data_IF_282680181410
#
_entry.id   IF_282680181410
#
_cell.length_a   1.000
_cell.length_b   1.000
_cell.length_c   1.000
_cell.angle_alpha   90.00
_cell.angle_beta   90.00
_cell.angle_gamma   90.00
#
_symmetry.space_group_name_H-M   'P 1'
#
loop_
_entity.id
_entity.type
_entity.pdbx_description
1 polymer ?
#
# COMPACT_ATOMS: atom_id res chain seq x y z
N UNK A 1 9.11 -16.61 -0.12
CA UNK A 1 7.91 -16.68 -0.26
C UNK A 1 6.85 -15.89 0.24
N UNK A 2 6.32 -15.76 -0.54
CA UNK A 2 4.56 -14.66 -0.47
C UNK A 2 4.27 -14.72 0.44
N UNK A 3 3.46 -14.00 1.06
CA UNK A 3 2.53 -13.56 2.31
C UNK A 3 1.32 -14.88 1.86
N UNK A 4 0.89 -15.06 2.54
CA UNK A 4 -0.44 -15.68 2.31
C UNK A 4 -1.78 -14.64 1.96
N UNK A 5 -2.10 -13.87 2.16
CA UNK A 5 -2.74 -12.63 1.65
C UNK A 5 -2.81 -12.92 0.14
N UNK A 6 -1.39 -12.59 -0.14
CA UNK A 6 -0.85 -12.04 -1.39
C UNK A 6 -0.57 -13.24 -2.66
N UNK A 7 -0.66 -14.57 -1.93
CA UNK A 7 -0.96 -15.80 -2.68
C UNK A 7 -1.96 -16.05 -3.42
N UNK A 8 -3.56 -15.61 -2.21
CA UNK A 8 -5.05 -15.96 -2.45
C UNK A 8 -4.94 -14.69 -3.43
N UNK A 9 -4.64 -13.68 -3.14
CA UNK A 9 -4.99 -12.09 -4.25
C UNK A 9 -4.27 -12.91 -5.81
N UNK A 10 -3.28 -13.11 -5.78
CA UNK A 10 -2.90 -14.04 -7.20
C UNK A 10 -3.51 -15.05 -7.52
N UNK A 11 -3.89 -15.95 -6.78
CA UNK A 11 -5.01 -16.87 -6.86
C UNK A 11 -6.28 -16.64 -7.50
N UNK A 12 -6.97 -15.51 -6.95
CA UNK A 12 -8.28 -16.10 -7.15
C UNK A 12 -8.84 -14.11 -7.59
N UNK A 13 -8.00 -12.89 -6.94
CA UNK A 13 -8.32 -11.69 -6.97
C UNK A 13 -7.70 -10.82 -7.90
N UNK A 14 -7.50 -9.51 -7.87
CA UNK A 14 -6.66 -8.65 -9.08
C UNK A 14 -6.53 -7.46 -7.95
N UNK A 15 -6.12 -7.33 -6.70
CA UNK A 15 -5.79 -6.67 -6.00
C UNK A 15 -5.25 -7.53 -4.26
N UNK A 16 -4.16 -6.86 -3.84
CA UNK A 16 -3.85 -7.74 -2.64
C UNK A 16 -3.51 -6.00 -1.44
N UNK A 17 -4.37 -6.18 -0.77
CA UNK A 17 -4.01 -4.67 0.48
C UNK A 17 -2.95 -5.41 1.54
N UNK A 18 -2.27 -5.14 1.95
CA UNK A 18 -1.42 -5.20 2.84
C UNK A 18 -1.76 -4.28 4.34
N UNK A 19 -1.53 -4.35 5.64
CA UNK A 19 -1.67 -3.17 6.35
C UNK A 19 -0.49 -2.87 7.13
N UNK A 20 -0.33 -1.89 7.20
CA UNK A 20 1.34 -0.89 7.58
C UNK A 20 1.28 -1.37 8.78
N UNK A 21 2.63 -1.72 8.80
CA UNK A 21 2.99 -2.36 10.49
C UNK A 21 2.95 -3.57 10.50
N UNK A 22 1.83 -4.05 9.54
CA UNK A 22 2.21 -5.94 9.50
C UNK A 22 3.12 -6.24 8.87
N UNK A 23 2.77 -5.57 7.32
CA UNK A 23 3.71 -5.79 6.86
C UNK A 23 4.88 -4.19 6.23
N UNK A 24 5.89 -4.46 5.68
CA UNK A 24 6.81 -3.38 5.48
C UNK A 24 5.94 -2.77 4.60
N UNK A 25 6.16 -1.21 4.53
CA UNK A 25 6.08 -0.52 3.82
C UNK A 25 6.91 -0.03 2.63
N UNK A 26 7.56 -0.86 1.78
CA UNK A 26 8.95 -0.57 1.10
C UNK A 26 8.36 -0.66 -0.55
N UNK A 27 8.43 0.25 -1.30
CA UNK A 27 8.11 0.18 -2.42
C UNK A 27 8.42 -0.93 -3.70
N UNK A 28 9.74 -0.93 -3.37
CA UNK A 28 10.91 -2.04 -3.74
C UNK A 28 10.54 -2.99 -3.47
N UNK A 29 10.53 -3.98 -1.88
CA UNK A 29 9.67 -4.95 -1.94
C UNK A 29 8.40 -5.25 -1.74
N UNK A 30 7.75 -4.61 -2.15
CA UNK A 30 6.48 -4.69 -2.28
C UNK A 30 6.26 -5.04 -4.03
N UNK A 31 7.19 -4.20 -4.59
CA UNK A 31 6.81 -4.55 -6.14
C UNK A 31 7.20 -6.39 -6.26
N UNK A 32 8.94 -6.21 -5.76
CA UNK A 32 9.17 -7.43 -6.16
C UNK A 32 8.70 -8.60 -6.02
N UNK A 33 8.15 -8.57 -4.27
CA UNK A 33 7.03 -9.91 -3.76
C UNK A 33 6.06 -9.89 -4.50
N UNK A 34 5.28 -8.78 -5.65
CA UNK A 34 4.26 -8.90 -6.72
C UNK A 34 5.11 -9.47 -8.23
N UNK A 35 6.32 -9.15 -8.44
CA UNK A 35 6.50 -10.00 -9.62
C UNK A 35 7.09 -11.72 -9.03
N UNK A 36 7.67 -12.15 -7.79
CA UNK A 36 7.67 -13.11 -7.35
C UNK A 36 6.18 -14.12 -7.26
N UNK A 37 5.28 -13.63 -6.63
CA UNK A 37 4.29 -14.18 -6.86
C UNK A 37 3.61 -14.55 -8.06
N UNK A 38 3.45 -13.61 -9.00
CA UNK A 38 2.76 -13.62 -9.70
C UNK A 38 3.35 -14.86 -11.28
N UNK A 39 4.65 -14.24 -11.15
CA UNK A 39 5.80 -15.19 -12.01
C UNK A 39 5.53 -16.80 -12.01
N UNK A 40 5.35 -17.14 -10.18
CA UNK A 40 4.77 -18.25 -10.02
C UNK A 40 4.14 -18.76 -10.19
N UNK A 41 2.66 -18.47 -10.19
CA UNK A 41 1.44 -18.17 -11.34
C UNK A 41 1.26 -17.88 -12.61
N UNK A 42 2.41 -17.49 -13.21
CA UNK A 42 2.40 -17.51 -14.43
C UNK A 42 1.27 -16.46 -14.89
N UNK A 43 1.17 -15.49 -14.11
CA UNK A 43 0.47 -14.08 -13.98
C UNK A 43 1.40 -13.14 -14.54
N UNK A 44 0.54 -12.46 -15.52
CA UNK A 44 0.93 -10.67 -15.55
C UNK A 44 1.44 -9.86 -14.05
N UNK A 45 2.23 -9.18 -13.35
CA UNK A 45 2.48 -8.45 -12.15
C UNK A 45 1.50 -6.96 -12.57
N UNK A 46 1.70 -6.40 -13.68
CA UNK A 46 0.82 -5.43 -13.84
C UNK A 46 -0.95 -5.95 -13.50
N UNK A 47 -1.36 -7.28 -13.68
CA UNK A 47 -2.65 -6.99 -13.66
C UNK A 47 -2.99 -7.37 -11.98
N UNK A 48 -2.03 -7.13 -10.97
CA UNK A 48 -1.89 -7.22 -9.62
C UNK A 48 -2.16 -5.62 -8.94
N UNK A 49 -3.12 -5.10 -8.65
CA UNK A 49 -2.90 -3.85 -7.89
C UNK A 49 -2.45 -3.69 -6.32
N UNK A 50 -1.39 -3.37 -5.94
CA UNK A 50 -1.93 -3.23 -4.98
C UNK A 50 -1.80 -2.33 -3.98
N UNK A 51 -2.10 -2.14 -2.70
CA UNK A 51 -2.98 -0.53 -2.43
C UNK A 51 -2.56 -0.73 -0.39
N UNK A 52 -1.97 -0.16 -0.11
CA UNK A 52 -1.58 -0.14 1.48
C UNK A 52 -2.76 0.53 2.46
N UNK A 53 -3.49 -0.24 2.86
CA UNK A 53 -4.27 0.00 4.38
C UNK A 53 -3.46 0.14 5.42
N UNK A 54 -3.42 1.81 5.63
CA UNK A 54 -2.85 2.28 7.39
C UNK A 54 -1.20 2.57 6.70
N UNK A 55 -0.94 3.64 5.54
CA UNK A 55 -0.02 3.28 4.65
C UNK A 55 0.67 4.42 6.20
N UNK A 56 1.98 4.96 6.28
CA UNK A 56 2.56 5.87 6.95
C UNK A 56 2.51 7.20 6.26
N UNK A 57 1.76 8.29 6.73
CA UNK A 57 1.56 9.30 6.40
C UNK A 57 3.16 10.20 6.20
N UNK A 58 3.99 10.37 5.41
CA UNK A 58 5.16 10.52 5.01
C UNK A 58 5.73 10.80 3.58
N UNK A 59 6.06 11.78 3.20
CA UNK A 59 6.01 12.21 1.57
C UNK A 59 7.28 10.65 1.07
N UNK A 60 8.19 10.59 1.69
CA UNK A 60 9.63 9.76 1.22
C UNK A 60 8.98 8.37 1.21
N UNK A 61 7.63 7.87 1.90
CA UNK A 61 7.41 6.41 1.76
C UNK A 61 6.71 6.17 0.64
N UNK A 62 5.39 7.49 0.62
CA UNK A 62 4.56 7.52 -0.50
C UNK A 62 5.30 7.44 -1.72
N UNK A 63 5.96 8.39 -1.77
CA UNK A 63 7.23 8.77 -3.21
C UNK A 63 8.23 7.79 -3.90
N UNK A 64 8.13 6.27 -2.84
CA UNK A 64 9.19 5.23 -2.79
C UNK A 64 7.97 4.53 -3.74
N UNK A 65 6.89 4.26 -2.89
CA UNK A 65 5.93 3.32 -3.09
C UNK A 65 5.17 3.82 -4.37
N UNK A 66 5.23 5.23 -4.48
CA UNK A 66 4.47 5.38 -5.79
C UNK A 66 5.42 5.48 -7.18
N UNK A 67 7.01 5.34 -7.59
CA UNK A 67 7.91 5.31 -7.80
C UNK A 67 8.16 3.77 -8.45
N UNK A 68 8.03 2.57 -7.40
CA UNK A 68 7.62 1.29 -7.71
C UNK A 68 6.34 0.36 -8.27
N UNK A 69 5.42 1.47 -8.33
CA UNK A 69 4.05 1.41 -9.34
C UNK A 69 3.33 0.63 -7.94
N UNK A 70 2.86 0.92 -6.50
CA UNK A 70 2.25 1.18 -5.82
C UNK A 70 1.06 1.95 -5.83
N UNK A 71 -0.24 1.49 -6.06
CA UNK A 71 -0.96 2.40 -6.79
C UNK A 71 -1.79 2.86 -5.94
N UNK A 72 -2.21 2.48 -4.51
CA UNK A 72 -3.29 3.48 -3.99
C UNK A 72 -2.41 3.09 -2.11
N UNK A 73 -2.37 4.29 -1.86
CA UNK A 73 -2.81 4.08 -0.07
C UNK A 73 -4.13 4.83 0.56
N UNK A 74 -4.31 3.83 1.61
CA UNK A 74 -5.15 4.44 2.70
C UNK A 74 -4.63 5.02 4.16
N UNK A 75 -4.97 6.13 4.50
CA UNK A 75 -4.10 6.45 5.91
C UNK A 75 -5.20 6.48 6.94
N UNK A 76 -5.13 6.34 8.00
CA UNK A 76 -5.91 5.55 9.04
C UNK A 76 -6.22 6.98 9.55
N UNK A 77 -7.99 6.72 9.68
CA UNK A 77 -8.76 7.93 10.86
C UNK A 77 -8.18 7.45 11.80
N UNK A 78 -8.09 7.96 12.91
CA UNK A 78 -8.45 7.62 14.24
C UNK A 78 -10.23 7.81 14.74
N UNK A 79 -10.39 6.93 15.70
CA UNK A 79 -12.23 7.22 15.78
C UNK A 79 -11.75 8.01 17.16
N UNK A 80 -11.99 9.25 16.85
CA UNK A 80 -11.89 10.54 17.58
C UNK A 80 -12.84 12.00 17.55
N UNK A 81 -13.00 12.78 18.45
CA UNK A 81 -13.80 13.81 18.43
C UNK A 81 -13.57 14.59 16.83
N UNK A 82 -14.42 15.26 16.44
CA UNK A 82 -14.40 15.84 15.10
C UNK A 82 -12.99 16.59 14.81
N UNK A 83 -12.88 17.91 15.76
CA UNK A 83 -11.92 18.53 15.66
C UNK A 83 -10.30 17.72 15.53
N UNK A 84 -10.05 16.80 16.53
CA UNK A 84 -8.76 16.16 16.31
C UNK A 84 -8.94 15.39 15.13
N UNK A 85 -9.95 14.82 14.60
CA UNK A 85 -10.06 13.90 13.17
C UNK A 85 -9.60 15.07 11.87
N UNK A 86 -10.53 16.47 12.52
CA UNK A 86 -9.59 17.11 11.19
C UNK A 86 -8.12 17.75 11.22
N UNK A 87 -7.93 17.80 12.33
CA UNK A 87 -6.41 18.35 12.64
C UNK A 87 -5.71 17.12 11.79
N UNK A 88 -5.90 15.83 11.63
CA UNK A 88 -5.06 14.58 11.56
C UNK A 88 -5.04 14.59 9.33
N UNK A 89 -6.53 14.58 9.02
CA UNK A 89 -7.04 15.11 7.67
C UNK A 89 -6.12 16.35 7.14
N UNK A 90 -6.36 17.24 7.84
CA UNK A 90 -5.22 18.36 7.48
C UNK A 90 -3.81 18.18 6.61
N UNK A 91 -3.15 17.24 8.04
CA UNK A 91 -2.06 17.34 8.10
C UNK A 91 -1.43 15.59 6.93
N UNK A 92 -2.85 15.25 6.65
CA UNK A 92 -2.68 14.28 5.43
C UNK A 92 -2.53 15.22 3.73
N UNK A 93 -3.64 15.89 4.15
CA UNK A 93 -3.78 17.08 3.14
C UNK A 93 -2.24 17.57 2.99
N UNK A 94 -1.35 17.99 4.02
CA UNK A 94 -0.27 18.70 3.33
C UNK A 94 0.96 17.61 2.86
N UNK A 95 0.92 16.31 3.12
CA UNK A 95 1.71 15.26 3.01
C UNK A 95 1.35 15.25 1.56
N UNK A 96 0.01 15.04 0.77
CA UNK A 96 -0.40 14.99 -0.31
C UNK A 96 -0.30 15.76 -1.19
N UNK A 97 0.06 17.16 -0.55
CA UNK A 97 0.25 18.02 -1.63
C UNK A 97 1.51 18.29 -1.67
N UNK A 98 2.37 17.72 -0.45
CA UNK A 98 3.99 17.58 -1.02
C UNK A 98 4.92 17.00 -1.92
N UNK A 99 4.02 15.37 -2.79
CA UNK A 99 4.10 14.70 -3.05
C UNK A 99 4.20 14.98 -5.32
#
# INVERSE_FOLDING_TARGET
MAPGGLRRAVAYGDGWIPIGGRTAVDGRGLSDLRAEACGEAGRDPASLEISIYYAPPDVGIIADLAEHGIERVAFGVPSDGRDAVLQVLDGYAEVMASL
#
